data_IF_549251923927
#
_entry.id   IF_549251923927
#
_cell.length_a   1.000
_cell.length_b   1.000
_cell.length_c   1.000
_cell.angle_alpha   90.00
_cell.angle_beta   90.00
_cell.angle_gamma   90.00
#
_symmetry.space_group_name_H-M   'P 1'
#
loop_
_entity.id
_entity.type
_entity.pdbx_description
1 polymer ?
#
# COMPACT_ATOMS: atom_id res chain seq x y z
N UNK A 1 -0.84 -15.90 -10.75
CA UNK A 1 -2.08 -14.99 -10.09
C UNK A 1 -3.01 -14.74 -10.43
N UNK A 2 -4.57 -14.56 -9.71
CA UNK A 2 -5.47 -13.75 -9.68
C UNK A 2 -5.75 -12.55 -9.24
N UNK A 3 -6.79 -11.66 -9.66
CA UNK A 3 -7.46 -10.68 -9.17
C UNK A 3 -8.26 -10.82 -8.91
N UNK A 4 -8.65 -10.59 -7.45
CA UNK A 4 -9.85 -10.99 -6.64
C UNK A 4 -9.85 -9.54 -5.84
N UNK A 5 -11.77 -9.90 -5.50
CA UNK A 5 -12.69 -8.56 -4.43
C UNK A 5 -11.90 -9.13 -3.19
N UNK A 6 -11.72 -8.50 -1.96
CA UNK A 6 -12.66 -8.45 -0.81
C UNK A 6 -13.42 -7.92 -0.16
N UNK A 7 -14.31 -8.45 0.46
CA UNK A 7 -15.47 -7.47 0.85
C UNK A 7 -15.05 -7.22 2.37
N UNK A 8 -15.27 -5.58 2.81
CA UNK A 8 -14.49 -4.97 3.77
C UNK A 8 -15.84 -4.22 4.59
N UNK A 9 -15.50 -3.87 5.76
CA UNK A 9 -16.64 -3.38 6.35
C UNK A 9 -16.51 -1.69 5.96
N UNK A 10 -14.80 -1.52 5.36
CA UNK A 10 -14.79 -0.21 4.89
C UNK A 10 -14.74 -0.08 3.14
N UNK A 11 -15.56 -1.02 2.69
CA UNK A 11 -15.41 -1.03 1.50
C UNK A 11 -14.57 -2.05 0.45
N UNK A 12 -15.05 -2.54 -0.87
CA UNK A 12 -14.35 -3.28 -1.62
C UNK A 12 -13.06 -3.34 -2.00
N UNK A 13 -12.00 -4.26 -2.14
CA UNK A 13 -10.87 -4.00 -1.67
C UNK A 13 -9.99 -5.00 -3.49
N UNK A 14 -9.83 -4.47 -4.63
CA UNK A 14 -9.29 -5.36 -4.88
C UNK A 14 -7.23 -5.93 -4.59
N UNK A 15 -7.03 -7.14 -5.15
CA UNK A 15 -5.98 -7.33 -4.48
C UNK A 15 -5.58 -8.55 -5.56
N UNK A 16 -4.65 -8.44 -5.70
CA UNK A 16 -3.67 -9.33 -6.94
C UNK A 16 -3.95 -11.32 -5.66
N UNK A 17 -3.70 -12.32 -5.69
CA UNK A 17 -3.94 -13.01 -5.04
C UNK A 17 -3.15 -14.30 -6.09
N UNK A 18 -2.07 -14.48 -5.01
CA UNK A 18 -0.80 -15.81 -5.57
C UNK A 18 -1.00 -16.73 -4.53
N UNK A 19 -1.78 -17.87 -5.39
CA UNK A 19 -2.10 -18.96 -4.06
C UNK A 19 -0.70 -19.60 -3.86
N UNK A 20 -0.27 -20.02 -2.62
CA UNK A 20 0.35 -20.75 -2.24
C UNK A 20 0.16 -22.11 -1.54
N UNK A 21 0.86 -22.72 -0.36
CA UNK A 21 0.44 -24.02 -0.13
C UNK A 21 -1.15 -24.21 0.66
N UNK A 22 -1.79 -25.30 0.87
CA UNK A 22 -3.47 -24.96 1.04
C UNK A 22 -3.03 -25.13 2.01
N UNK A 23 -2.25 -24.68 3.23
CA UNK A 23 -2.19 -24.53 4.78
C UNK A 23 -0.82 -23.91 4.79
N UNK A 24 -0.82 -22.89 3.77
CA UNK A 24 1.02 -22.36 3.93
C UNK A 24 0.40 -21.00 4.99
N UNK A 25 1.03 -20.11 5.74
CA UNK A 25 1.24 -18.66 6.08
C UNK A 25 0.65 -17.74 5.09
N UNK A 26 0.32 -16.82 5.11
CA UNK A 26 -0.36 -15.34 4.67
C UNK A 26 0.46 -14.23 4.59
N UNK A 27 1.35 -14.22 3.47
CA UNK A 27 1.69 -12.71 3.52
C UNK A 27 0.86 -11.39 2.71
N UNK A 28 0.56 -10.44 3.32
CA UNK A 28 -0.08 -9.32 2.81
C UNK A 28 0.99 -8.03 2.32
N UNK A 29 0.76 -7.90 1.42
CA UNK A 29 1.82 -6.76 0.82
C UNK A 29 1.09 -5.55 0.30
N UNK A 30 1.57 -4.27 1.03
CA UNK A 30 1.26 -2.48 0.99
C UNK A 30 1.94 -2.24 -0.05
N UNK A 31 1.71 -1.76 -1.57
CA UNK A 31 2.57 -1.35 -2.43
C UNK A 31 2.66 -0.08 -2.03
N UNK A 32 3.78 1.17 -2.84
CA UNK A 32 4.19 2.46 -2.60
C UNK A 32 3.22 3.30 -3.30
N UNK A 33 3.48 4.66 -2.83
CA UNK A 33 2.05 5.71 -3.47
C UNK A 33 2.72 5.87 -5.41
N UNK A 34 1.88 5.96 -5.76
CA UNK A 34 1.71 5.65 -7.33
C UNK A 34 1.88 4.18 -7.64
N UNK A 35 1.92 3.46 -7.17
CA UNK A 35 1.99 2.11 -7.56
C UNK A 35 0.20 1.19 -7.40
N UNK A 36 0.64 -0.08 -7.33
CA UNK A 36 -0.57 -1.09 -6.91
C UNK A 36 0.18 -2.54 -6.41
N UNK A 37 -1.16 -3.34 -5.92
CA UNK A 37 -0.56 -4.68 -5.84
C UNK A 37 0.45 -5.46 -7.00
N UNK A 38 -0.17 -5.19 -8.17
CA UNK A 38 0.33 -6.13 -9.28
C UNK A 38 1.96 -5.92 -10.03
N UNK A 39 2.20 -4.51 -9.53
CA UNK A 39 3.60 -3.67 -9.82
C UNK A 39 4.49 -4.70 -8.78
N UNK A 40 4.66 -5.35 -7.66
CA UNK A 40 5.47 -6.27 -7.62
C UNK A 40 5.36 -7.71 -7.69
N UNK A 41 4.74 -7.70 -8.85
CA UNK A 41 4.39 -9.61 -9.04
C UNK A 41 5.79 -10.05 -9.46
N UNK A 42 6.57 -9.35 -10.24
CA UNK A 42 8.00 -10.60 -10.10
C UNK A 42 8.81 -10.59 -8.77
N UNK A 43 8.73 -10.08 -7.73
CA UNK A 43 9.07 -10.50 -6.71
C UNK A 43 8.45 -11.29 -5.42
N UNK A 44 6.78 -11.35 -5.62
CA UNK A 44 6.08 -11.55 -4.67
C UNK A 44 5.76 -13.01 -5.92
N UNK A 45 6.09 -13.64 -6.67
CA UNK A 45 5.27 -14.65 -7.40
C UNK A 45 6.87 -15.67 -7.10
N UNK A 46 7.90 -15.18 -6.38
CA UNK A 46 8.60 -16.17 -5.92
C UNK A 46 8.75 -16.95 -4.64
N UNK A 47 7.67 -15.84 -3.88
CA UNK A 47 7.60 -16.36 -2.52
C UNK A 47 6.07 -17.47 -2.31
N UNK A 48 5.38 -18.11 -3.64
CA UNK A 48 4.50 -18.56 -3.33
C UNK A 48 4.67 -20.26 -2.88
N UNK A 49 5.99 -20.44 -3.37
CA UNK A 49 6.68 -21.66 -2.59
C UNK A 49 6.07 -21.67 -1.06
N UNK A 50 5.82 -20.80 -0.42
CA UNK A 50 5.60 -20.59 1.02
C UNK A 50 4.66 -19.94 1.43
N UNK A 51 3.95 -19.40 0.87
CA UNK A 51 2.86 -18.16 1.30
C UNK A 51 1.89 -18.28 0.31
N UNK A 52 0.57 -18.07 0.92
CA UNK A 52 -0.63 -17.25 0.17
C UNK A 52 0.08 -15.55 0.18
N UNK A 53 0.02 -14.83 -0.97
CA UNK A 53 0.44 -14.11 -0.86
C UNK A 53 -0.77 -13.03 -1.44
N UNK A 54 -1.78 -11.69 -0.72
CA UNK A 54 -2.07 -11.04 -1.25
C UNK A 54 -1.91 -9.92 -1.23
N UNK A 55 -1.66 -8.98 -2.63
CA UNK A 55 -1.07 -7.28 -2.92
C UNK A 55 -2.09 -6.74 -3.33
N UNK A 56 -2.80 -6.22 -1.93
CA UNK A 56 -3.87 -5.25 -2.32
C UNK A 56 -3.43 -3.94 -3.14
N UNK A 57 -4.77 -3.22 -3.89
CA UNK A 57 -4.71 -2.48 -4.22
C UNK A 57 -5.37 -1.17 -3.22
N UNK A 58 -4.19 -0.08 -2.77
CA UNK A 58 -4.99 1.17 -1.79
C UNK A 58 -6.13 1.50 -2.08
N UNK A 59 -7.32 1.93 -1.32
CA UNK A 59 -8.71 3.01 -2.14
C UNK A 59 -8.16 3.73 -3.20
N UNK A 60 -8.50 3.83 -3.85
CA UNK A 60 -7.96 5.01 -4.97
C UNK A 60 -7.13 4.45 -5.82
N UNK A 61 -5.87 3.49 -5.66
CA UNK A 61 -5.15 2.70 -6.44
C UNK A 61 -5.81 1.45 -7.15
N UNK A 62 -5.54 1.44 -8.65
CA UNK A 62 -5.49 0.03 -9.03
C UNK A 62 -6.78 0.06 -9.70
N UNK A 63 -7.56 -1.05 -8.92
CA UNK A 63 -8.74 -1.55 -9.40
C UNK A 63 -9.59 -1.27 -7.99
N UNK A 64 -8.85 -0.78 -7.02
CA UNK A 64 -9.79 -0.21 -5.77
C UNK A 64 -10.66 0.66 -6.06
N UNK A 65 -11.63 1.16 -5.36
CA UNK A 65 -12.50 2.62 -5.65
C UNK A 65 -12.18 2.90 -4.29
N UNK A 66 -12.19 4.61 -4.77
CA UNK A 66 -12.02 5.57 -3.25
C UNK A 66 -13.42 5.14 -2.64
N UNK A 67 -13.53 4.49 -1.08
CA UNK A 67 -13.96 3.64 -0.21
C UNK A 67 -15.18 5.60 0.42
N UNK A 68 -16.02 5.12 0.87
CA UNK A 68 -17.02 5.83 1.30
C UNK A 68 -16.34 6.54 2.69
N UNK A 69 -15.24 5.93 3.15
CA UNK A 69 -14.77 6.26 4.45
C UNK A 69 -13.26 7.01 4.03
N UNK A 70 -12.96 7.68 2.75
CA UNK A 70 -12.06 8.20 2.50
C UNK A 70 -12.10 9.54 3.61
N UNK A 71 -10.98 9.95 4.10
CA UNK A 71 -10.56 10.85 4.97
C UNK A 71 -9.69 11.25 4.58
N UNK A 72 -9.62 13.14 3.96
CA UNK A 72 -9.19 14.07 3.29
C UNK A 72 -8.46 14.34 3.64
N UNK A 73 -8.75 14.28 4.85
CA UNK A 73 -7.81 15.45 6.13
C UNK A 73 -6.51 14.16 6.52
N UNK A 74 -6.72 13.29 6.40
CA UNK A 74 -5.74 12.47 7.14
C UNK A 74 -5.74 10.64 6.61
N UNK A 75 -5.60 11.40 4.86
CA UNK A 75 -5.47 10.20 4.38
C UNK A 75 -4.56 8.80 4.59
N UNK A 76 -3.53 8.65 5.61
CA UNK A 76 -2.41 7.23 5.99
C UNK A 76 -3.05 7.36 6.72
N UNK A 77 -3.77 8.11 7.97
CA UNK A 77 -4.65 7.14 8.66
C UNK A 77 -5.82 6.77 7.64
N UNK A 78 -6.61 6.73 7.25
CA UNK A 78 -8.07 6.60 6.40
C UNK A 78 -7.18 4.91 5.96
N UNK A 79 -6.39 4.94 5.10
CA UNK A 79 -5.79 3.94 4.63
C UNK A 79 -5.18 2.70 5.75
N UNK A 80 -4.55 3.10 6.54
CA UNK A 80 -4.19 2.29 7.49
C UNK A 80 -5.36 1.42 8.29
N UNK A 81 -6.58 2.26 8.79
CA UNK A 81 -7.63 1.91 9.05
C UNK A 81 -8.05 0.51 7.85
N UNK A 82 -8.32 1.05 6.38
CA UNK A 82 -8.57 -0.17 5.61
C UNK A 82 -8.30 -0.63 5.38
N UNK A 83 -6.63 -0.90 5.54
CA UNK A 83 -5.74 -2.37 5.82
C UNK A 83 -6.38 -2.76 6.78
N UNK A 84 -6.00 -2.37 7.82
CA UNK A 84 -6.35 -2.94 9.14
C UNK A 84 -7.73 -3.95 9.10
N UNK A 85 -8.73 -3.33 8.19
CA UNK A 85 -9.99 -4.06 8.09
C UNK A 85 -10.07 -5.05 7.05
N UNK A 86 -9.14 -5.08 5.62
CA UNK A 86 -8.51 -6.18 5.10
C UNK A 86 -8.10 -7.38 5.26
N UNK A 87 -7.21 -7.23 6.67
CA UNK A 87 -6.51 -8.08 7.05
C UNK A 87 -7.41 -8.82 7.84
N UNK A 88 -8.57 -7.91 8.63
CA UNK A 88 -9.17 -8.57 9.37
C UNK A 88 -9.85 -9.79 8.67
N UNK A 89 -10.64 -9.70 7.31
CA UNK A 89 -11.43 -10.77 6.46
C UNK A 89 -10.51 -11.71 6.27
N UNK A 90 -9.55 -11.37 5.79
CA UNK A 90 -7.74 -12.45 5.64
C UNK A 90 -7.64 -13.22 6.56
N UNK A 91 -7.69 -12.10 7.87
CA UNK A 91 -7.74 -13.59 9.33
C UNK A 91 -8.54 -14.34 9.37
N UNK A 92 -9.86 -14.20 9.32
CA UNK A 92 -11.23 -14.85 9.16
C UNK A 92 -11.13 -15.72 8.27
N UNK A 93 -10.97 -15.40 6.53
CA UNK A 93 -10.43 -16.71 6.27
C UNK A 93 -9.37 -17.66 6.28
N UNK A 94 -8.54 -17.43 6.45
CA UNK A 94 -7.39 -18.34 6.70
C UNK A 94 -7.17 -18.94 8.71
N UNK A 95 -7.90 -18.16 8.97
CA UNK A 95 -7.61 -18.78 10.39
C UNK A 95 -6.31 -18.69 11.05
N UNK A 96 -5.03 -18.25 10.08
CA UNK A 96 -3.78 -18.08 10.86
C UNK A 96 -3.30 -16.79 10.76
N UNK A 97 -2.64 -16.41 11.70
CA UNK A 97 -2.09 -15.24 11.76
C UNK A 97 -1.39 -14.80 10.50
N UNK A 98 -1.01 -13.39 10.22
CA UNK A 98 -0.83 -12.83 8.78
C UNK A 98 0.67 -12.16 8.98
N UNK A 99 1.74 -12.36 7.99
CA UNK A 99 2.86 -11.11 7.95
C UNK A 99 2.45 -10.10 7.27
N UNK A 100 2.41 -9.09 7.74
CA UNK A 100 2.08 -7.82 6.73
C UNK A 100 3.64 -7.43 6.41
N UNK A 101 3.37 -7.19 4.68
CA UNK A 101 4.42 -6.61 4.25
C UNK A 101 4.20 -5.06 3.52
N UNK A 102 5.23 -4.33 3.02
CA UNK A 102 5.10 -3.54 2.51
C UNK A 102 6.20 -2.10 1.77
N UNK A 103 6.30 -1.74 0.82
CA UNK A 103 7.21 -0.55 0.19
C UNK A 103 6.59 0.80 0.61
N UNK A 104 7.92 1.56 1.02
CA UNK A 104 7.53 2.83 1.38
C UNK A 104 6.51 3.14 2.19
N UNK A 105 5.24 4.06 1.71
CA UNK A 105 4.54 4.13 2.60
C UNK A 105 3.21 2.74 2.71
N UNK A 106 3.55 1.98 1.82
CA UNK A 106 2.75 0.84 2.18
C UNK A 106 3.34 -0.04 3.48
N UNK A 107 4.55 0.50 3.85
CA UNK A 107 5.47 -0.43 5.17
C UNK A 107 5.36 0.47 6.46
N UNK A 108 4.88 2.13 5.66
CA UNK A 108 4.23 2.65 6.89
C UNK A 108 2.78 2.19 7.48
N UNK A 109 1.96 2.20 6.64
CA UNK A 109 0.43 1.36 6.68
C UNK A 109 0.31 0.34 7.38
N UNK A 110 1.39 -0.86 7.18
CA UNK A 110 1.24 -1.75 7.53
C UNK A 110 1.55 -1.74 9.03
N UNK A 111 2.83 -0.75 9.31
CA UNK A 111 3.05 -0.32 10.91
C UNK A 111 1.60 -0.03 11.55
N UNK A 112 0.99 1.03 11.12
CA UNK A 112 -0.23 1.55 11.29
C UNK A 112 -1.70 0.62 11.72
N UNK A 113 -1.39 -0.11 10.49
CA UNK A 113 -2.53 -1.12 10.62
C UNK A 113 -2.18 -2.51 11.94
N UNK A 114 -0.71 -2.85 11.98
CA UNK A 114 -0.47 -3.54 13.36
C UNK A 114 -0.67 -3.21 14.95
N UNK A 115 -0.86 -1.99 14.71
CA UNK A 115 -1.51 -1.31 16.14
C UNK A 115 -3.03 -2.05 16.30
N UNK A 116 -3.93 -2.03 15.35
CA UNK A 116 -5.18 -2.51 15.35
C UNK A 116 -5.80 -3.85 14.90
N UNK A 117 -4.46 -4.68 15.14
CA UNK A 117 -4.90 -6.28 14.82
C UNK A 117 -4.80 -6.81 15.64
N UNK A 118 -3.92 -6.50 16.81
CA UNK A 118 -4.07 -7.34 17.81
C UNK A 118 -2.98 -8.39 17.46
N UNK A 119 -3.71 -9.88 17.92
CA UNK A 119 -2.69 -11.11 17.91
C UNK A 119 -2.95 -12.00 15.79
N UNK A 120 -3.57 -10.94 15.42
CA UNK A 120 -3.84 -11.71 13.83
C UNK A 120 -2.27 -10.77 13.05
N UNK A 121 -1.73 -10.62 13.41
CA UNK A 121 -0.22 -10.08 12.64
C UNK A 121 0.82 -11.03 13.41
N UNK A 122 1.49 -11.93 13.09
CA UNK A 122 2.73 -12.83 13.12
C UNK A 122 4.32 -11.95 12.69
N UNK A 123 4.41 -11.01 11.48
CA UNK A 123 5.11 -9.96 11.56
C UNK A 123 5.49 -9.38 10.99
N UNK A 124 6.01 -8.36 10.38
CA UNK A 124 6.49 -7.62 9.63
C UNK A 124 7.46 -7.19 8.68
N UNK A 125 7.66 -7.15 7.76
CA UNK A 125 8.28 -7.23 6.04
C UNK A 125 8.31 -5.86 5.57
N UNK A 126 9.33 -5.18 5.90
CA UNK A 126 9.50 -3.73 5.28
C UNK A 126 10.15 -3.27 4.68
N UNK A 127 10.09 -3.19 3.61
CA UNK A 127 11.13 -2.48 2.09
C UNK A 127 10.96 -0.69 2.17
N UNK A 128 12.09 -0.28 2.75
CA UNK A 128 12.29 1.39 2.87
C UNK A 128 10.78 2.02 3.43
N UNK A 129 10.57 1.67 4.47
CA UNK A 129 9.49 2.24 4.79
C UNK A 129 9.55 3.80 4.86
N UNK A 130 8.53 4.45 4.94
CA UNK A 130 8.78 5.78 5.11
C UNK A 130 8.39 6.17 6.86
N UNK A 131 9.10 6.58 7.53
CA UNK A 131 9.16 6.90 9.03
C UNK A 131 9.22 8.20 9.36
N UNK A 132 8.40 8.84 9.43
CA UNK A 132 8.57 10.60 9.90
C UNK A 132 8.28 10.60 11.28
N UNK A 133 9.88 10.83 11.89
CA UNK A 133 9.87 10.94 13.13
C UNK A 133 8.76 12.56 13.92
N UNK A 134 8.38 12.12 15.09
CA UNK A 134 7.46 13.14 15.65
C UNK A 134 7.76 14.29 15.61
N UNK A 135 9.29 14.45 15.84
CA UNK A 135 10.08 15.83 16.20
C UNK A 135 10.08 16.60 15.19
N UNK A 136 10.08 16.07 13.54
CA UNK A 136 9.58 16.76 12.50
C UNK A 136 8.23 16.96 12.04
N UNK A 137 7.31 17.01 12.86
CA UNK A 137 6.02 16.96 13.11
C UNK A 137 5.86 18.25 13.41
N UNK A 138 6.60 18.18 14.48
CA UNK A 138 6.23 19.47 15.45
C UNK A 138 7.36 20.66 14.55
N UNK A 139 7.93 20.69 14.25
CA UNK A 139 8.51 21.85 13.68
C UNK A 139 8.55 22.11 12.46
N UNK A 140 7.88 21.55 11.49
CA UNK A 140 6.83 21.64 10.19
C UNK A 140 5.58 22.78 11.03
N UNK A 141 5.39 21.67 12.02
CA UNK A 141 3.73 22.48 12.41
C UNK A 141 4.49 24.18 13.03
N UNK A 142 5.50 24.40 13.70
CA UNK A 142 5.72 25.44 14.36
C UNK A 142 6.44 26.33 13.45
N UNK A 143 7.52 26.00 12.29
CA UNK A 143 8.33 27.15 11.31
C UNK A 143 7.68 27.09 10.15
N UNK A 144 6.17 26.16 9.81
CA UNK A 144 4.97 26.81 8.96
C UNK A 144 6.00 26.62 7.27
N UNK A 145 5.95 27.13 6.13
CA UNK A 145 6.59 26.85 5.24
C UNK A 145 8.25 27.32 4.65
N UNK A 146 8.80 27.40 6.12
CA UNK A 146 9.54 27.61 6.84
C UNK A 146 10.54 26.39 6.91
N UNK A 147 9.96 25.43 7.35
CA UNK A 147 10.12 24.09 7.68
C UNK A 147 10.35 23.11 6.92
N UNK A 148 9.97 23.37 4.95
CA UNK A 148 10.50 22.15 4.99
C UNK A 148 11.56 22.39 3.57
N UNK A 149 12.07 21.06 4.07
CA UNK A 149 13.08 21.67 3.08
C UNK A 149 12.73 20.98 1.50
N UNK A 150 14.01 21.76 0.58
CA UNK A 150 13.58 21.92 -0.80
C UNK A 150 13.76 20.69 -1.56
N UNK A 151 13.91 19.57 -0.80
CA UNK A 151 14.07 17.95 -1.55
C UNK A 151 12.36 17.82 -1.24
N UNK A 152 11.68 17.53 -0.26
CA UNK A 152 10.11 17.91 0.33
C UNK A 152 9.39 18.61 -0.63
N UNK A 153 9.29 19.87 -0.99
CA UNK A 153 8.55 20.91 -1.81
C UNK A 153 8.94 20.16 -2.96
N UNK A 154 9.78 19.98 -3.42
CA UNK A 154 10.64 19.38 -4.99
C UNK A 154 9.63 18.02 -5.62
N UNK A 155 9.58 16.92 -4.33
CA UNK A 155 8.75 15.66 -4.96
C UNK A 155 7.49 15.78 -4.86
N UNK A 156 6.90 16.86 -4.15
CA UNK A 156 5.44 17.25 -3.67
C UNK A 156 5.27 18.22 -5.45
N UNK A 157 6.00 18.83 -5.75
CA UNK A 157 5.89 19.64 -6.95
C UNK A 157 5.73 18.55 -8.02
N UNK A 158 7.08 17.34 -7.96
CA UNK A 158 6.92 16.75 -9.10
C UNK A 158 5.40 15.41 -9.05
N UNK A 159 5.15 15.50 -7.91
CA UNK A 159 3.91 14.33 -7.51
C UNK A 159 2.60 14.90 -8.49
N UNK A 160 2.50 16.82 -8.51
CA UNK A 160 1.67 17.40 -8.83
C UNK A 160 1.86 17.60 -10.33
N UNK A 161 2.66 17.45 -10.67
CA UNK A 161 3.10 17.24 -12.06
C UNK A 161 2.80 16.10 -12.95
N UNK A 162 2.00 15.03 -12.62
CA UNK A 162 2.21 13.95 -12.77
C UNK A 162 0.99 13.76 -13.59
N UNK A 163 0.66 13.23 -14.84
CA UNK A 163 -0.18 13.36 -16.00
C UNK A 163 -0.73 12.30 -15.62
N UNK A 164 -2.31 12.29 -15.49
CA UNK A 164 -3.54 11.68 -14.97
C UNK A 164 -4.25 11.15 -16.22
N UNK A 165 -3.84 11.61 -17.02
CA UNK A 165 -4.52 10.92 -18.39
C UNK A 165 -3.59 10.88 -19.88
N UNK A 166 -3.63 9.81 -20.60
CA UNK A 166 -2.77 9.50 -21.68
C UNK A 166 -3.36 9.40 -22.58
N UNK A 167 -3.33 9.28 -24.13
CA UNK A 167 -3.94 9.16 -24.97
C UNK A 167 -4.09 7.64 -25.17
N UNK A 168 -3.12 7.10 -25.51
CA UNK A 168 -3.27 5.71 -25.58
C UNK A 168 -1.97 5.02 -24.38
N UNK A 169 -2.03 3.39 -24.72
CA UNK A 169 -1.12 2.84 -23.75
C UNK A 169 0.27 3.36 -24.63
N UNK A 170 0.50 3.05 -25.33
CA UNK A 170 1.54 3.12 -26.20
C UNK A 170 2.26 4.65 -26.16
N UNK A 171 1.03 5.68 -25.72
CA UNK A 171 1.95 7.01 -24.96
C UNK A 171 2.54 6.84 -23.86
N UNK A 172 2.15 6.08 -22.56
CA UNK A 172 2.35 5.27 -21.37
C UNK A 172 3.77 4.88 -21.48
N UNK A 173 3.68 3.86 -22.59
CA UNK A 173 5.00 2.80 -22.56
C UNK A 173 5.85 4.21 -22.67
N UNK A 174 6.03 4.49 -23.84
CA UNK A 174 6.91 5.51 -24.41
C UNK A 174 7.54 6.30 -23.50
N UNK A 175 6.40 6.81 -22.78
CA UNK A 175 7.30 8.07 -21.71
C UNK A 175 8.01 7.30 -20.41
N UNK A 176 7.52 6.25 -20.36
CA UNK A 176 8.06 5.78 -18.99
C UNK A 176 9.21 4.76 -19.46
N UNK A 177 9.55 4.10 -20.61
CA UNK A 177 10.54 3.76 -21.42
C UNK A 177 12.14 4.67 -21.44
N UNK A 178 11.71 6.10 -21.78
CA UNK A 178 12.37 7.29 -21.89
C UNK A 178 13.17 7.57 -20.66
N UNK A 179 12.52 6.56 -19.58
CA UNK A 179 12.87 7.75 -18.06
C UNK A 179 13.36 6.94 -17.34
N UNK A 180 13.43 5.42 -18.17
CA UNK A 180 14.54 3.99 -18.11
C UNK A 180 13.97 3.21 -16.91
N UNK A 181 12.64 3.12 -16.66
CA UNK A 181 11.75 2.25 -15.63
C UNK A 181 11.02 1.11 -17.06
#
# INVERSE_FOLDING_TARGET
MIRIRVKTTRGDISTCFWKGPKEGPVLHWAHANGFNGQTYSRILSKLTSKYNIYAWDTPGYGMSEIGSYYDAVNPVLGYSKDLASFITELYKRHKSKIVLGGHSIGGSLSIMASKHLNDKVDGLVLADPVIINYYYKYFTKFFGPFGYDSNTIKLYRQALKKRSKWKSFDEVLKSYTNRGI
#
